data_IF_591441451670
#
_entry.id   IF_591441451670
#
_cell.length_a   1.000
_cell.length_b   1.000
_cell.length_c   1.000
_cell.angle_alpha   90.00
_cell.angle_beta   90.00
_cell.angle_gamma   90.00
#
_symmetry.space_group_name_H-M   'P 1'
#
loop_
_entity.id
_entity.type
_entity.pdbx_description
1 polymer ?
#
# COMPACT_ATOMS: atom_id res chain seq x y z
N UNK A 1 7.88 17.64 -24.88
CA UNK A 1 6.65 18.26 -24.49
C UNK A 1 5.33 17.11 -24.34
N UNK A 2 4.93 17.09 -23.28
CA UNK A 2 3.73 15.87 -22.45
C UNK A 2 2.39 16.35 -23.43
N UNK A 3 1.75 15.30 -23.70
CA UNK A 3 0.61 15.57 -24.66
C UNK A 3 -0.70 15.41 -23.72
N UNK A 4 -1.19 15.63 -23.21
CA UNK A 4 -2.26 15.82 -22.49
C UNK A 4 -3.82 15.07 -23.14
N UNK A 5 -4.40 14.15 -22.72
CA UNK A 5 -5.44 13.90 -23.49
C UNK A 5 -6.74 13.81 -22.78
N UNK A 6 -8.17 14.03 -22.72
CA UNK A 6 -8.86 14.03 -22.22
C UNK A 6 -9.47 12.65 -21.50
N UNK A 7 -9.84 12.46 -20.51
CA UNK A 7 -10.41 11.58 -20.10
C UNK A 7 -12.14 11.46 -19.73
N UNK A 8 -12.76 10.48 -20.61
CA UNK A 8 -14.07 10.64 -20.07
C UNK A 8 -14.48 9.21 -19.67
N UNK A 9 -15.12 9.94 -18.31
CA UNK A 9 -15.93 9.23 -17.19
C UNK A 9 -16.26 9.59 -16.54
N UNK A 10 -17.94 8.68 -16.06
CA UNK A 10 -18.68 9.29 -15.27
C UNK A 10 -18.43 9.34 -14.18
N UNK A 11 -18.63 10.10 -13.05
CA UNK A 11 -18.24 10.28 -11.58
C UNK A 11 -20.07 10.48 -10.43
N UNK A 12 -19.99 10.05 -9.44
CA UNK A 12 -20.94 10.09 -8.88
C UNK A 12 -21.23 11.88 -8.52
N UNK A 13 -22.46 12.28 -8.68
CA UNK A 13 -22.84 13.81 -7.97
C UNK A 13 -22.49 13.94 -6.54
N UNK A 14 -22.46 13.36 -5.80
CA UNK A 14 -21.89 13.60 -4.21
C UNK A 14 -20.21 13.64 -4.92
N UNK A 15 -19.69 12.64 -5.50
CA UNK A 15 -18.06 13.01 -5.45
C UNK A 15 -17.46 14.68 -6.40
N UNK A 16 -18.52 14.79 -6.95
CA UNK A 16 -18.40 15.96 -7.74
C UNK A 16 -18.41 16.70 -6.96
N UNK A 17 -19.27 17.02 -6.27
CA UNK A 17 -19.36 18.37 -4.92
C UNK A 17 -17.87 18.47 -4.04
N UNK A 18 -17.82 16.98 -3.46
CA UNK A 18 -16.70 17.07 -2.50
C UNK A 18 -15.65 17.45 -3.61
N UNK A 19 -15.27 17.34 -4.50
CA UNK A 19 -13.83 17.59 -5.64
C UNK A 19 -14.10 18.98 -5.33
N UNK A 20 -15.46 19.38 -5.81
CA UNK A 20 -15.30 21.22 -6.22
C UNK A 20 -15.00 21.26 -5.05
N UNK A 21 -15.60 21.63 -3.68
CA UNK A 21 -15.34 21.86 -2.51
C UNK A 21 -13.81 21.85 -2.13
N UNK A 22 -13.23 21.08 -2.11
CA UNK A 22 -11.53 20.83 -1.79
C UNK A 22 -11.08 21.53 -3.10
N UNK A 23 -11.04 21.76 -3.89
CA UNK A 23 -10.36 22.22 -5.11
C UNK A 23 -10.47 23.86 -4.77
N UNK A 24 -11.87 24.49 -4.35
CA UNK A 24 -11.90 25.65 -4.10
C UNK A 24 -11.35 26.15 -3.15
N UNK A 25 -11.57 25.28 -1.36
CA UNK A 25 -11.18 25.58 -0.48
C UNK A 25 -9.22 25.61 -0.17
N UNK A 26 -9.16 25.16 -1.55
CA UNK A 26 -7.56 25.08 -1.25
C UNK A 26 -6.71 26.02 -2.34
N UNK A 27 -7.81 26.74 -3.40
CA UNK A 27 -6.90 27.63 -4.67
C UNK A 27 -6.52 26.57 -5.80
N UNK A 28 -6.69 25.23 -5.64
CA UNK A 28 -6.16 23.81 -6.38
C UNK A 28 -7.13 24.00 -7.70
N UNK A 29 -6.74 23.76 -9.03
CA UNK A 29 -7.75 22.81 -10.39
C UNK A 29 -8.18 21.59 -10.39
N UNK A 30 -9.09 21.43 -10.73
CA UNK A 30 -9.51 20.02 -10.17
C UNK A 30 -9.00 19.12 -10.86
N UNK A 31 -8.19 19.29 -12.61
CA UNK A 31 -7.55 18.72 -12.78
C UNK A 31 -6.63 18.33 -12.43
N UNK A 32 -5.76 19.00 -12.24
CA UNK A 32 -4.42 19.02 -10.95
C UNK A 32 -5.05 17.89 -9.95
N UNK A 33 -6.21 18.31 -9.08
CA UNK A 33 -6.78 17.17 -8.25
C UNK A 33 -6.87 15.81 -8.28
N UNK A 34 -7.59 15.58 -9.56
CA UNK A 34 -7.72 14.16 -10.08
C UNK A 34 -6.60 13.60 -10.86
N UNK A 35 -5.42 14.63 -11.55
CA UNK A 35 -4.07 13.71 -12.27
C UNK A 35 -3.84 12.82 -11.15
N UNK A 36 -3.41 14.03 -9.94
CA UNK A 36 -2.31 13.47 -8.65
C UNK A 36 -2.90 12.35 -8.21
N UNK A 37 -4.61 12.69 -8.08
CA UNK A 37 -5.26 11.10 -7.40
C UNK A 37 -5.26 10.20 -8.19
N UNK A 38 -5.08 9.84 -9.16
CA UNK A 38 -5.08 9.03 -9.83
C UNK A 38 -3.52 8.37 -9.76
N UNK A 39 -2.66 9.71 -10.20
CA UNK A 39 -0.99 8.94 -9.71
C UNK A 39 -0.69 8.46 -8.56
N UNK A 40 -1.09 8.53 -7.62
CA UNK A 40 -1.23 8.30 -6.15
C UNK A 40 -1.73 6.79 -6.07
N UNK A 41 -3.34 6.73 -6.21
CA UNK A 41 -3.76 5.63 -6.77
C UNK A 41 -2.99 4.22 -7.21
N UNK A 42 -2.20 5.22 -8.30
CA UNK A 42 -1.73 3.73 -9.29
C UNK A 42 -0.39 3.35 -8.69
N UNK A 43 0.62 4.27 -7.67
CA UNK A 43 1.56 4.31 -7.32
C UNK A 43 1.32 3.36 -5.93
N UNK A 44 0.15 3.89 -5.38
CA UNK A 44 -0.16 2.87 -4.13
C UNK A 44 -0.40 1.23 -4.75
N UNK A 45 -0.56 1.28 -6.06
CA UNK A 45 -1.44 -0.32 -6.63
C UNK A 45 0.02 -1.07 -7.44
N UNK A 46 0.93 0.21 -8.15
CA UNK A 46 2.22 -0.73 -8.54
C UNK A 46 3.27 -1.11 -7.31
N UNK A 47 3.70 -0.69 -6.55
CA UNK A 47 4.32 -0.72 -5.69
C UNK A 47 4.83 -2.11 -4.88
N UNK A 48 3.23 -2.69 -5.10
CA UNK A 48 3.29 -3.91 -4.38
C UNK A 48 2.94 -4.87 -5.52
N UNK A 49 3.53 -5.98 -5.81
CA UNK A 49 3.19 -6.68 -6.75
C UNK A 49 1.92 -7.93 -6.09
N UNK A 50 1.12 -8.41 -6.92
CA UNK A 50 -0.01 -9.20 -6.23
C UNK A 50 0.09 -10.23 -5.50
N UNK A 51 1.63 -10.42 -4.93
CA UNK A 51 1.97 -11.54 -3.80
C UNK A 51 2.25 -11.09 -2.69
N UNK A 52 2.60 -9.62 -2.35
CA UNK A 52 3.12 -8.79 -0.99
C UNK A 52 1.82 -8.12 -0.84
N UNK A 53 0.69 -8.96 -0.86
CA UNK A 53 -0.46 -8.44 0.30
C UNK A 53 -0.27 -8.82 2.15
N UNK A 54 0.93 -8.14 2.73
CA UNK A 54 0.86 -8.44 3.69
C UNK A 54 -0.26 -7.97 4.33
N UNK A 55 -0.85 -8.97 4.74
CA UNK A 55 -2.36 -8.92 5.67
C UNK A 55 -1.79 -8.05 7.14
N UNK A 56 -2.30 -6.55 7.68
CA UNK A 56 -2.08 -5.75 8.95
C UNK A 56 -2.36 -7.08 9.62
N UNK A 57 -2.81 -8.03 9.68
CA UNK A 57 -3.44 -9.20 10.73
C UNK A 57 -2.40 -10.70 9.88
N UNK A 58 -2.01 -11.02 11.28
CA UNK A 58 -1.73 -12.55 10.20
C UNK A 58 -2.88 -13.45 11.00
N UNK A 59 -3.68 -14.43 10.70
CA UNK A 59 -4.73 -14.93 11.09
C UNK A 59 -4.01 -16.29 11.34
N UNK A 60 -3.61 -17.17 12.15
CA UNK A 60 -3.18 -18.34 12.50
C UNK A 60 -4.01 -19.15 12.95
N UNK A 61 -3.76 -20.58 12.13
CA UNK A 61 -5.01 -21.70 13.06
C UNK A 61 -4.34 -22.06 14.00
N UNK A 62 -4.76 -22.96 15.16
CA UNK A 62 -4.40 -23.01 16.90
C UNK A 62 -3.44 -23.81 16.72
N UNK A 63 -2.81 -24.41 16.08
CA UNK A 63 -1.64 -25.25 15.89
C UNK A 63 -0.54 -24.28 15.96
N UNK A 64 -0.70 -23.87 14.64
CA UNK A 64 0.51 -22.65 14.40
C UNK A 64 0.65 -21.83 15.36
N UNK A 65 -0.50 -21.20 15.93
CA UNK A 65 -0.10 -20.38 16.97
C UNK A 65 0.20 -20.90 18.41
N UNK A 66 0.34 -22.10 18.67
CA UNK A 66 0.86 -23.16 19.58
C UNK A 66 2.31 -23.02 19.30
N UNK A 67 2.80 -23.21 18.34
CA UNK A 67 4.02 -23.37 17.97
C UNK A 67 4.91 -22.24 18.10
N UNK A 68 4.11 -21.19 16.96
CA UNK A 68 4.88 -19.85 17.44
C UNK A 68 5.21 -19.71 18.93
N UNK A 69 4.12 -19.69 20.09
CA UNK A 69 3.98 -19.40 21.29
C UNK A 69 5.34 -19.93 21.61
N UNK A 70 5.40 -21.64 21.70
CA UNK A 70 7.00 -22.14 22.31
C UNK A 70 8.11 -21.39 21.95
N UNK A 71 8.19 -21.04 20.25
CA UNK A 71 9.28 -20.80 19.69
C UNK A 71 9.27 -19.55 20.42
N UNK A 72 8.34 -18.14 20.72
CA UNK A 72 8.72 -17.23 21.45
C UNK A 72 9.38 -17.46 22.93
N UNK A 73 8.72 -17.96 23.26
CA UNK A 73 9.25 -18.20 24.99
C UNK A 73 10.10 -18.85 25.22
N UNK A 74 10.92 -19.70 24.20
CA UNK A 74 12.02 -20.08 23.94
C UNK A 74 12.67 -20.04 22.75
N UNK A 75 13.18 -18.62 22.70
CA UNK A 75 13.75 -18.37 21.45
C UNK A 75 14.84 -19.31 20.95
N UNK A 76 15.78 -19.23 19.68
CA UNK A 76 17.26 -19.77 19.53
C UNK A 76 18.11 -19.06 20.01
N UNK A 77 18.69 -19.38 20.99
CA UNK A 77 20.13 -18.69 21.17
C UNK A 77 20.94 -17.84 20.35
N UNK A 78 21.14 -18.49 19.03
CA UNK A 78 21.44 -17.77 18.07
C UNK A 78 21.27 -17.75 16.21
N UNK A 79 21.01 -16.58 15.87
CA UNK A 79 21.33 -16.91 14.35
C UNK A 79 21.55 -17.89 13.92
N UNK A 80 20.64 -18.26 12.66
CA UNK A 80 21.33 -19.41 11.87
C UNK A 80 22.28 -19.29 11.06
N UNK A 81 22.93 -19.86 10.94
CA UNK A 81 24.16 -19.55 9.46
C UNK A 81 23.52 -19.10 8.30
N UNK A 82 22.55 -19.54 7.70
CA UNK A 82 21.50 -19.29 6.57
C UNK A 82 21.43 -17.87 7.19
N UNK A 83 20.66 -17.17 7.99
CA UNK A 83 20.39 -15.79 8.27
C UNK A 83 21.58 -15.14 8.34
N UNK A 84 22.51 -15.69 8.78
CA UNK A 84 23.54 -14.13 8.80
C UNK A 84 24.30 -14.42 7.20
N UNK A 85 24.19 -15.78 6.88
CA UNK A 85 24.71 -15.49 5.51
C UNK A 85 23.41 -14.59 4.55
N UNK A 86 22.36 -14.46 4.73
CA UNK A 86 21.39 -13.17 4.05
C UNK A 86 21.53 -12.18 4.69
N UNK A 87 21.89 -12.15 5.62
CA UNK A 87 22.38 -10.16 6.35
C UNK A 87 23.26 -9.87 5.90
N UNK A 88 24.38 -10.45 5.34
CA UNK A 88 25.39 -10.04 4.69
C UNK A 88 26.11 -9.47 3.73
N UNK A 89 24.56 -9.77 2.58
CA UNK A 89 24.42 -9.16 1.33
C UNK A 89 25.07 -7.76 1.53
N UNK A 90 25.84 -7.34 0.44
CA UNK A 90 25.55 -5.63 -0.02
C UNK A 90 25.21 -5.22 -0.87
#
# INVERSE_FOLDING_TARGET
MSTTKPLSTAISAELREQLDTFAERRGLKKKFVVEEALRMFMATHDELPHIARTPVRLVLSDEAFDELQARLEAPPARPTHALLELMRED
#
